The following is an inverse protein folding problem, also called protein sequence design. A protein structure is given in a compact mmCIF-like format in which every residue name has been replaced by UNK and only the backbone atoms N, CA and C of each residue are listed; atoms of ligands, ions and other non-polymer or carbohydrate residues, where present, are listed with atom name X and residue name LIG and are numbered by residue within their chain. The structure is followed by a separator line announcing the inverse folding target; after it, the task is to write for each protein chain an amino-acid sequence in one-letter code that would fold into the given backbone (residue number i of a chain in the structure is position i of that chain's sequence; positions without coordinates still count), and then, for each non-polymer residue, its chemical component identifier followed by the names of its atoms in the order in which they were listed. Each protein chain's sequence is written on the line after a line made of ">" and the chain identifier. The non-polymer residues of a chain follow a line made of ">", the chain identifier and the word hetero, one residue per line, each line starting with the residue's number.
data_IF_999394519143
#
_entry.id   IF_999394519143
#
_cell.length_a   1.000
_cell.length_b   1.000
_cell.length_c   1.000
_cell.angle_alpha   90.00
_cell.angle_beta   90.00
_cell.angle_gamma   90.00
#
_symmetry.space_group_name_H-M   'P 1'
#
loop_
_entity.id
_entity.type
_entity.pdbx_description
1 polymer ?
#
# COMPACT_ATOMS: atom_id res chain seq x y z
N UNK A 1 -31.15 -11.69 31.03
CA UNK A 1 -30.91 -10.27 30.79
C UNK A 1 -29.44 -9.89 31.56
N UNK A 2 -28.33 -10.07 30.56
CA UNK A 2 -27.06 -10.02 31.53
C UNK A 2 -26.44 -8.96 31.13
N UNK A 3 -26.62 -7.82 31.33
CA UNK A 3 -26.06 -6.70 31.19
C UNK A 3 -23.99 -6.71 31.22
N UNK A 4 -23.67 -7.24 30.34
CA UNK A 4 -22.46 -7.13 30.01
C UNK A 4 -21.78 -5.81 30.52
N UNK A 5 -21.48 -5.58 31.53
CA UNK A 5 -20.82 -4.42 31.73
C UNK A 5 -19.65 -3.67 30.48
N UNK A 6 -19.80 -2.13 29.97
CA UNK A 6 -18.92 -2.12 29.20
C UNK A 6 -17.30 -2.09 29.93
N UNK A 7 -16.31 -2.94 28.80
CA UNK A 7 -14.82 -2.71 29.53
C UNK A 7 -14.77 -1.35 29.89
N UNK A 8 -14.31 -1.14 31.06
CA UNK A 8 -13.38 0.63 31.51
C UNK A 8 -12.49 0.64 30.72
N UNK A 9 -12.23 2.00 29.63
CA UNK A 9 -11.14 2.64 29.04
C UNK A 9 -9.91 2.11 29.69
N UNK A 10 -9.89 2.14 30.86
CA UNK A 10 -8.23 1.53 31.73
C UNK A 10 -7.74 0.67 31.33
N UNK A 11 -9.06 -0.41 31.62
CA UNK A 11 -8.78 -1.92 31.20
C UNK A 11 -8.45 -2.04 29.85
N UNK A 12 -9.00 -1.33 29.08
CA UNK A 12 -8.63 -1.75 27.49
C UNK A 12 -7.24 -1.45 27.20
N UNK A 13 -7.11 -0.05 27.46
CA UNK A 13 -5.26 0.29 27.32
C UNK A 13 -4.78 -0.44 27.70
N UNK A 14 -4.99 -0.89 29.15
CA UNK A 14 -3.44 -1.84 30.08
C UNK A 14 -3.80 -3.14 29.12
N UNK A 15 -4.59 -3.95 28.82
CA UNK A 15 -4.81 -5.24 27.78
C UNK A 15 -4.06 -4.70 26.52
N UNK A 16 -4.16 -4.14 25.86
CA UNK A 16 -4.06 -3.23 24.62
C UNK A 16 -2.49 -3.02 24.35
N UNK A 17 -1.65 -2.53 25.52
CA UNK A 17 -0.77 -2.32 26.21
C UNK A 17 0.42 -3.69 25.95
N UNK A 18 0.24 -4.53 26.83
CA UNK A 18 0.50 -5.83 27.49
C UNK A 18 0.42 -6.66 25.97
N UNK A 19 -0.45 -6.56 25.13
CA UNK A 19 -0.94 -7.06 24.01
C UNK A 19 -0.11 -6.50 22.75
N UNK A 20 -0.04 -5.11 22.88
CA UNK A 20 1.29 -4.66 21.21
C UNK A 20 2.37 -4.89 22.30
N UNK A 21 2.90 -5.16 23.38
CA UNK A 21 4.26 -5.24 23.50
C UNK A 21 4.97 -6.58 23.63
N UNK A 22 3.67 -7.60 23.38
CA UNK A 22 4.21 -8.40 23.87
C UNK A 22 5.48 -9.18 22.93
N UNK A 23 6.59 -9.96 22.67
CA UNK A 23 7.56 -10.23 22.20
C UNK A 23 7.76 -11.20 21.17
N UNK A 24 6.48 -12.23 21.80
CA UNK A 24 6.37 -13.26 20.91
C UNK A 24 5.81 -13.19 19.36
N UNK A 25 4.91 -14.52 18.86
CA UNK A 25 4.44 -14.23 17.71
C UNK A 25 2.97 -14.46 18.07
N UNK A 26 2.03 -13.37 18.21
CA UNK A 26 0.45 -13.70 18.09
C UNK A 26 0.00 -14.76 16.89
N UNK A 27 -0.49 -15.69 18.20
CA UNK A 27 -1.28 -16.52 17.32
C UNK A 27 -2.75 -16.38 17.26
N UNK A 28 -3.59 -17.20 16.62
CA UNK A 28 -5.00 -17.64 16.15
C UNK A 28 -5.76 -17.11 17.73
N UNK A 29 -5.21 -18.50 18.83
CA UNK A 29 -6.21 -18.62 19.53
C UNK A 29 -5.54 -17.44 20.48
N UNK A 30 -4.33 -16.56 21.18
CA UNK A 30 -4.05 -15.57 21.54
C UNK A 30 -5.21 -14.33 21.16
N UNK A 31 -5.20 -14.17 19.68
CA UNK A 31 -6.11 -13.21 19.41
C UNK A 31 -8.14 -12.95 19.56
N UNK A 32 -8.15 -14.92 19.23
CA UNK A 32 -9.33 -14.88 19.47
C UNK A 32 -9.82 -14.56 20.77
N UNK A 33 -8.64 -14.78 22.00
CA UNK A 33 -8.97 -15.01 23.25
C UNK A 33 -9.32 -13.18 23.58
N UNK A 34 -8.21 -12.58 22.91
CA UNK A 34 -8.37 -11.09 23.37
C UNK A 34 -9.11 -10.40 22.75
N UNK A 35 -10.57 -10.59 21.13
CA UNK A 35 -11.22 -9.98 20.80
C UNK A 35 -12.62 -10.90 21.20
N UNK A 36 -12.63 -12.06 21.89
CA UNK A 36 -14.21 -12.36 22.86
C UNK A 36 -13.64 -11.41 24.07
N UNK A 37 -12.80 -11.05 24.64
CA UNK A 37 -12.87 -9.90 26.21
C UNK A 37 -13.16 -9.02 25.39
N UNK A 38 -12.69 -8.36 24.70
CA UNK A 38 -12.51 -7.10 23.92
C UNK A 38 -12.77 -6.97 22.62
N UNK A 39 -14.23 -7.31 22.53
CA UNK A 39 -14.20 -6.68 21.07
C UNK A 39 -14.34 -6.09 19.78
N UNK A 40 -13.77 -6.19 18.85
CA UNK A 40 -13.33 -5.38 17.50
C UNK A 40 -14.00 -3.68 17.41
N UNK A 41 -15.71 -4.24 17.58
CA UNK A 41 -16.31 -3.16 17.61
C UNK A 41 -16.01 -2.05 18.86
N UNK A 42 -15.97 -2.52 20.19
CA UNK A 42 -15.31 -1.84 21.11
C UNK A 42 -14.08 -0.74 20.79
N UNK A 43 -13.05 -1.71 20.44
CA UNK A 43 -11.66 -1.37 20.23
C UNK A 43 -11.78 0.08 19.18
N UNK A 44 -12.84 -0.13 17.95
CA UNK A 44 -12.80 1.03 17.00
C UNK A 44 -13.13 2.14 17.30
N UNK A 45 -14.49 2.16 18.67
CA UNK A 45 -14.81 2.99 19.08
C UNK A 45 -14.04 3.91 19.96
N UNK A 46 -13.34 2.94 20.69
CA UNK A 46 -12.05 4.04 21.47
C UNK A 46 -11.23 4.50 20.20
N UNK A 47 -10.64 3.92 19.14
CA UNK A 47 -10.09 5.02 18.41
C UNK A 47 -11.30 6.20 17.56
N UNK A 48 -12.24 6.18 17.51
CA UNK A 48 -13.46 7.02 17.07
C UNK A 48 -13.41 8.42 18.53
N UNK A 49 -13.16 7.93 19.45
CA UNK A 49 -12.78 8.92 20.62
C UNK A 49 -11.97 10.39 19.94
N UNK A 50 -12.49 11.51 20.67
CA UNK A 50 -11.36 13.06 20.69
C UNK A 50 -10.52 12.59 21.82
N UNK A 51 -9.59 12.68 21.79
CA UNK A 51 -8.57 11.10 23.01
C UNK A 51 -7.81 12.35 23.81
N UNK A 52 -7.53 12.83 24.96
CA UNK A 52 -6.71 13.77 25.95
C UNK A 52 -5.44 12.87 25.96
N UNK A 53 -5.60 11.48 26.65
CA UNK A 53 -4.63 10.68 26.38
C UNK A 53 -3.57 10.36 25.29
N UNK A 54 -1.72 10.91 25.66
CA UNK A 54 -1.10 10.70 24.98
C UNK A 54 -1.22 9.31 24.54
N UNK A 55 -1.12 8.90 23.42
CA UNK A 55 -0.86 7.39 22.94
C UNK A 55 -1.15 6.00 23.12
N UNK A 56 -2.95 6.53 23.83
CA UNK A 56 -3.85 5.44 23.57
C UNK A 56 -4.15 5.22 21.81
N UNK A 57 -4.18 6.02 20.96
CA UNK A 57 -4.31 5.22 19.78
C UNK A 57 -3.41 4.71 19.28
N UNK A 58 -1.97 5.19 18.98
CA UNK A 58 -1.11 3.57 18.62
C UNK A 58 -1.14 2.90 19.30
N UNK A 59 -1.30 2.68 20.47
CA UNK A 59 -1.34 1.43 21.49
C UNK A 59 -2.70 0.41 21.35
N UNK A 60 -3.39 1.15 20.87
CA UNK A 60 -4.79 0.39 20.39
C UNK A 60 -4.54 0.09 18.97
N UNK A 61 -4.02 0.69 17.84
CA UNK A 61 -3.47 0.56 16.48
C UNK A 61 -2.45 -0.57 16.44
N UNK A 62 -1.75 -0.28 17.04
CA UNK A 62 -0.43 -1.53 17.67
C UNK A 62 -1.22 -3.22 18.16
N UNK A 63 -2.11 -2.67 18.76
CA UNK A 63 -2.41 -4.11 19.13
C UNK A 63 -3.59 -4.90 18.32
N UNK A 64 -4.06 -3.58 17.04
CA UNK A 64 -5.44 -4.44 16.26
C UNK A 64 -4.25 -4.68 15.04
N UNK A 65 -2.67 -4.18 15.01
CA UNK A 65 -2.25 -4.99 13.82
C UNK A 65 -2.01 -5.98 14.26
N UNK A 66 -1.67 -6.49 15.37
CA UNK A 66 -0.66 -7.71 15.59
C UNK A 66 -2.01 -8.79 15.28
N UNK A 67 -3.40 -8.32 15.85
CA UNK A 67 -4.94 -9.44 16.03
C UNK A 67 -4.95 -9.17 15.08
N UNK A 68 -4.70 -8.23 13.41
CA UNK A 68 -5.11 -8.44 11.96
C UNK A 68 -4.42 -9.08 11.25
N UNK A 69 -3.01 -9.46 12.39
CA UNK A 69 -2.05 -10.27 11.42
C UNK A 69 -1.99 -11.45 11.32
N UNK A 70 -3.10 -12.03 12.39
CA UNK A 70 -3.13 -13.49 12.18
C UNK A 70 -4.44 -13.64 11.26
N UNK A 71 -4.47 -15.25 10.89
CA UNK A 71 -5.28 -15.98 10.21
C UNK A 71 -6.76 -15.85 10.35
N UNK A 72 -6.75 -15.89 11.95
CA UNK A 72 -8.45 -15.54 13.06
C UNK A 72 -8.74 -13.55 12.76
N UNK A 73 -7.78 -12.99 13.12
CA UNK A 73 -7.82 -11.34 12.85
C UNK A 73 -8.26 -11.00 11.17
N UNK A 74 -8.07 -11.59 10.41
CA UNK A 74 -7.59 -11.39 8.84
C UNK A 74 -9.29 -11.73 8.27
N UNK A 75 -9.69 -12.89 8.77
CA UNK A 75 -10.80 -13.46 8.80
C UNK A 75 -12.29 -12.28 8.84
N UNK A 76 -11.88 -11.52 10.31
CA UNK A 76 -13.29 -11.00 10.96
C UNK A 76 -12.87 -9.68 10.15
N UNK A 77 -11.80 -9.28 9.41
CA UNK A 77 -12.08 -7.83 8.49
C UNK A 77 -12.60 -7.65 7.83
N UNK A 78 -12.84 -8.62 6.88
CA UNK A 78 -13.92 -8.75 5.75
C UNK A 78 -16.05 -8.48 6.49
N UNK A 79 -16.05 -8.87 7.83
CA UNK A 79 -17.50 -8.40 8.18
C UNK A 79 -16.99 -7.02 8.66
N UNK A 80 -15.96 -6.36 9.11
CA UNK A 80 -15.60 -4.75 8.87
C UNK A 80 -14.87 -4.17 8.14
N UNK A 81 -15.52 -3.85 6.78
CA UNK A 81 -14.99 -3.42 5.67
C UNK A 81 -15.26 -2.03 6.11
N UNK A 82 -16.36 -1.74 6.14
CA UNK A 82 -16.88 -0.44 6.43
C UNK A 82 -15.46 0.88 7.03
N UNK A 83 -15.52 -0.57 8.13
CA UNK A 83 -14.42 0.46 9.16
C UNK A 83 -12.52 0.38 8.42
N UNK A 84 -12.54 -0.33 7.64
CA UNK A 84 -11.22 -0.48 7.21
C UNK A 84 -11.43 0.75 5.93
N UNK A 85 -13.08 0.82 5.25
CA UNK A 85 -13.11 2.31 4.45
C UNK A 85 -12.72 3.83 5.32
N UNK A 86 -13.18 3.72 6.71
CA UNK A 86 -13.47 5.01 7.57
C UNK A 86 -12.33 4.87 8.05
N UNK A 87 -10.94 3.67 7.95
CA UNK A 87 -9.93 4.10 8.62
C UNK A 87 -9.13 4.26 7.61
N UNK A 88 -9.04 4.02 5.87
CA UNK A 88 -8.07 4.57 5.03
C UNK A 88 -8.43 6.26 4.89
N UNK A 89 -10.03 6.31 5.55
CA UNK A 89 -9.98 8.44 5.28
C UNK A 89 -10.11 8.62 6.73
N UNK A 90 -9.33 8.19 7.65
CA UNK A 90 -8.47 8.90 8.98
C UNK A 90 -7.76 10.36 9.10
N UNK A 91 -8.25 11.03 9.68
CA UNK A 91 -7.02 12.08 9.85
C UNK A 91 -6.14 11.55 10.18
N UNK A 92 -6.00 10.44 11.14
CA UNK A 92 -4.49 9.78 12.10
C UNK A 92 -4.01 8.96 10.63
N UNK A 93 -2.67 9.08 10.80
CA UNK A 93 -1.37 8.93 9.99
C UNK A 93 -1.66 7.22 10.76
N UNK A 94 -1.49 6.68 11.86
CA UNK A 94 -1.41 5.63 12.67
C UNK A 94 -2.73 5.08 12.03
N UNK A 95 -4.04 4.96 12.22
CA UNK A 95 -5.09 4.41 11.65
C UNK A 95 -5.16 4.60 10.03
N UNK A 96 -4.88 5.29 9.26
CA UNK A 96 -4.89 5.21 8.39
C UNK A 96 -3.65 3.99 7.45
N UNK A 97 -2.43 4.04 8.64
CA UNK A 97 -1.34 3.54 8.03
C UNK A 97 -2.21 1.54 8.65
N UNK A 98 -2.73 1.71 9.50
CA UNK A 98 -3.44 0.14 9.81
C UNK A 98 -4.36 -0.65 8.76
N UNK A 99 -5.46 0.81 8.37
CA UNK A 99 -5.88 0.33 7.45
C UNK A 99 -5.72 0.00 6.43
N UNK A 100 -4.62 0.35 5.91
CA UNK A 100 -3.66 0.09 4.45
C UNK A 100 -3.16 -1.28 4.82
N UNK A 101 -2.67 -1.66 5.80
CA UNK A 101 -2.24 -3.01 6.55
C UNK A 101 -2.78 -3.85 6.61
N UNK A 102 -4.48 -3.76 6.78
CA UNK A 102 -5.16 -4.75 6.88
C UNK A 102 -5.99 -5.17 5.96
N UNK A 103 -5.64 -4.45 4.61
CA UNK A 103 -5.81 -4.58 3.68
C UNK A 103 -5.24 -5.95 2.65
N UNK A 104 -4.12 -5.78 3.22
CA UNK A 104 -2.64 -6.83 2.64
C UNK A 104 -3.07 -8.27 3.55
N UNK A 105 -3.13 -7.95 5.19
CA UNK A 105 -3.47 -8.88 5.86
C UNK A 105 -4.70 -9.95 5.40
N UNK A 106 -5.71 -9.36 4.93
CA UNK A 106 -6.95 -9.72 4.33
C UNK A 106 -6.29 -10.82 3.27
N UNK A 107 -5.76 -10.17 2.07
CA UNK A 107 -5.00 -10.75 0.91
C UNK A 107 -4.15 -11.61 1.13
N UNK A 108 -3.57 -11.54 2.08
CA UNK A 108 -2.22 -12.93 2.04
C UNK A 108 -2.96 -14.18 3.37
N UNK A 109 -3.73 -14.15 4.02
CA UNK A 109 -4.10 -14.58 4.98
C UNK A 109 -5.52 -15.83 4.64
N UNK A 110 -6.40 -15.43 3.46
CA UNK A 110 -7.46 -15.69 2.99
C UNK A 110 -6.80 -16.50 1.97
N UNK A 111 -7.73 -18.19 1.86
CA UNK A 111 -7.42 -18.60 1.07
C UNK A 111 -8.04 -18.71 -0.57
N UNK A 112 -9.14 -17.70 -0.50
CA UNK A 112 -9.74 -17.65 -1.99
C UNK A 112 -9.47 -15.58 -1.57
N UNK A 113 -8.27 -15.20 -2.81
CA UNK A 113 -7.14 -14.28 -2.82
C UNK A 113 -8.27 -13.86 -3.85
N UNK A 114 -8.78 -14.47 -4.58
CA UNK A 114 -9.85 -13.92 -5.93
C UNK A 114 -10.84 -13.75 -5.31
N UNK A 115 -11.85 -14.13 -4.44
CA UNK A 115 -12.77 -14.06 -4.11
C UNK A 115 -12.68 -12.32 -3.08
N UNK A 116 -11.39 -12.64 -2.48
CA UNK A 116 -11.11 -11.61 -1.32
C UNK A 116 -10.73 -10.11 -2.27
N UNK A 117 -10.39 -9.79 -3.44
CA UNK A 117 -9.64 -9.17 -4.21
C UNK A 117 -11.03 -8.42 -4.60
N UNK A 118 -12.00 -9.49 -5.32
CA UNK A 118 -13.10 -8.48 -6.22
C UNK A 118 -14.08 -7.79 -4.70
N UNK A 119 -14.50 -8.17 -3.60
CA UNK A 119 -14.93 -7.76 -2.61
C UNK A 119 -14.34 -6.08 -2.25
N UNK A 120 -12.93 -6.06 -2.46
CA UNK A 120 -12.31 -5.15 -2.04
C UNK A 120 -12.74 -4.11 -3.25
N UNK A 121 -11.83 -4.43 -4.23
CA UNK A 121 -12.02 -3.67 -5.20
C UNK A 121 -13.72 -3.13 -5.71
N UNK A 122 -14.70 -4.37 -5.70
CA UNK A 122 -16.38 -3.71 -5.75
C UNK A 122 -16.51 -2.67 -4.41
N UNK A 123 -15.74 -2.37 -3.18
CA UNK A 123 -15.95 -1.46 -2.03
C UNK A 123 -15.20 -0.46 -2.39
N UNK A 124 -14.72 -0.21 -3.71
CA UNK A 124 -13.77 1.33 -4.18
C UNK A 124 -12.26 1.33 -3.30
N UNK A 125 -12.26 0.25 -2.85
CA UNK A 125 -10.41 0.23 -2.03
C UNK A 125 -9.59 0.86 -2.63
N UNK A 126 -9.28 0.44 -3.54
CA UNK A 126 -8.44 0.95 -4.70
C UNK A 126 -7.97 2.91 -4.88
N UNK A 127 -9.23 2.99 -4.87
CA UNK A 127 -9.40 4.76 -5.13
C UNK A 127 -8.56 5.37 -3.75
N UNK A 128 -9.03 5.01 -2.92
CA UNK A 128 -9.08 5.18 -1.05
C UNK A 128 -7.59 4.64 -0.75
N UNK A 129 -6.54 3.30 -1.20
CA UNK A 129 -5.39 3.35 -1.61
C UNK A 129 -4.53 3.89 -2.25
N UNK A 130 -4.80 4.40 -3.51
CA UNK A 130 -4.32 5.56 -4.04
C UNK A 130 -3.78 6.90 -3.64
N UNK A 131 -4.76 7.51 -2.79
CA UNK A 131 -4.90 8.95 -1.79
C UNK A 131 -4.19 8.51 -0.52
N UNK A 132 -3.97 7.47 -0.41
CA UNK A 132 -3.21 6.89 0.71
C UNK A 132 -1.60 7.00 0.28
N UNK A 133 -1.23 6.51 -0.75
CA UNK A 133 -0.11 6.23 -1.44
C UNK A 133 0.54 7.89 -1.38
N UNK A 134 -0.43 8.79 -2.11
CA UNK A 134 0.13 9.87 -2.54
C UNK A 134 -0.09 11.04 -1.64
N UNK A 135 -0.63 10.79 -0.68
CA UNK A 135 -1.31 11.94 0.77
C UNK A 135 -0.36 11.41 1.78
N UNK A 136 -0.11 10.31 2.08
CA UNK A 136 -0.17 9.56 3.56
C UNK A 136 1.40 9.80 3.97
N UNK A 137 1.88 9.80 5.08
CA UNK A 137 3.28 9.91 5.56
C UNK A 137 4.05 8.46 4.99
N UNK A 138 5.50 8.65 4.90
CA UNK A 138 6.32 7.56 4.66
C UNK A 138 5.63 5.62 4.81
N UNK A 139 4.95 6.05 6.07
CA UNK A 139 4.55 4.37 6.72
C UNK A 139 3.63 3.91 6.10
N UNK A 140 2.32 4.58 6.08
CA UNK A 140 0.90 4.76 5.25
C UNK A 140 1.21 4.67 3.42
N UNK A 141 2.11 5.48 2.73
CA UNK A 141 2.37 5.17 1.62
C UNK A 141 3.00 3.85 1.49
N UNK A 142 4.28 3.35 2.15
CA UNK A 142 4.61 1.95 2.24
C UNK A 142 3.47 0.90 1.88
N UNK A 143 2.49 1.26 3.37
CA UNK A 143 1.43 0.19 3.56
C UNK A 143 0.50 0.07 2.55
N UNK A 144 0.35 1.00 1.68
CA UNK A 144 -0.27 1.11 0.28
C UNK A 144 -0.19 1.05 -0.78
N UNK A 145 1.39 1.31 -1.34
CA UNK A 145 1.96 0.41 -1.63
C UNK A 145 2.19 -0.96 -1.81
N UNK A 146 2.33 -1.43 -0.68
CA UNK A 146 2.11 -2.88 -0.34
C UNK A 146 1.19 -3.58 -0.57
N UNK A 147 0.03 -2.84 -0.09
CA UNK A 147 -1.96 -2.89 -0.49
C UNK A 147 -2.24 -3.50 -2.24
N UNK A 148 -1.71 -1.83 -2.78
CA UNK A 148 -2.26 -1.72 -3.94
C UNK A 148 -1.27 -2.76 -4.96
N UNK A 149 0.07 -3.43 -4.58
CA UNK A 149 0.87 -4.67 -5.39
C UNK A 149 0.06 -5.77 -4.75
N UNK A 150 -0.07 -6.35 -3.74
CA UNK A 150 -1.29 -7.59 -3.84
C UNK A 150 -2.05 -7.74 -4.37
N UNK A 151 -2.94 -6.35 -4.33
CA UNK A 151 -4.48 -5.96 -5.41
C UNK A 151 -4.26 -6.68 -6.59
N UNK A 152 -3.00 -6.37 -7.41
CA UNK A 152 -2.52 -6.34 -8.63
C UNK A 152 -2.07 -7.78 -9.37
N UNK A 153 -1.81 -8.76 -8.14
CA UNK A 153 -1.53 -10.21 -8.71
C UNK A 153 -2.94 -10.42 -8.59
N UNK A 154 -4.15 -10.59 -8.93
CA UNK A 154 -5.36 -10.81 -9.41
C UNK A 154 -5.96 -10.66 -10.70
N UNK A 155 -6.80 -11.02 -11.80
CA UNK A 155 -7.38 -9.86 -12.82
C UNK A 155 -8.05 -8.94 -12.79
N UNK A 156 -8.77 -8.94 -11.29
CA UNK A 156 -9.93 -7.89 -10.90
C UNK A 156 -9.08 -6.83 -10.87
N UNK A 157 -7.83 -6.64 -9.47
CA UNK A 157 -7.20 -6.39 -9.43
C UNK A 157 -6.28 -5.22 -10.91
N UNK A 158 -6.10 -5.87 -11.40
CA UNK A 158 -5.17 -5.64 -12.84
C UNK A 158 -6.17 -4.35 -13.74
N UNK A 159 -7.75 -4.82 -13.63
CA UNK A 159 -8.67 -4.24 -13.97
C UNK A 159 -9.05 -3.17 -13.69
N UNK A 160 -8.87 -2.84 -12.16
CA UNK A 160 -9.04 -1.57 -11.76
C UNK A 160 -7.87 -0.96 -11.19
N UNK A 161 -6.53 -1.44 -11.69
CA UNK A 161 -5.13 -0.45 -11.80
C UNK A 161 -4.68 0.14 -13.05
N UNK A 162 -4.95 -0.80 -14.04
CA UNK A 162 -4.75 -0.93 -15.54
C UNK A 162 -5.87 -0.65 -16.16
N UNK A 163 -6.94 0.10 -15.69
CA UNK A 163 -8.32 -0.31 -16.82
C UNK A 163 -8.48 -0.15 -18.17
N UNK A 164 -8.83 -0.77 -18.93
CA UNK A 164 -9.04 -1.17 -20.18
C UNK A 164 -9.84 0.24 -20.63
N UNK A 165 -10.72 0.75 -20.18
CA UNK A 165 -11.54 1.66 -20.36
C UNK A 165 -11.62 2.94 -20.27
N UNK A 166 -12.24 4.05 -20.97
CA UNK A 166 -11.83 5.74 -20.73
C UNK A 166 -12.03 6.49 -19.47
N UNK A 167 -12.62 5.86 -18.24
CA UNK A 167 -12.10 6.47 -17.29
C UNK A 167 -10.20 7.07 -16.93
N UNK A 168 -10.49 8.12 -17.29
CA UNK A 168 -8.98 8.95 -17.32
C UNK A 168 -8.61 8.98 -16.31
N UNK A 169 -10.07 9.71 -14.98
CA UNK A 169 -9.10 10.28 -13.98
C UNK A 169 -9.21 8.96 -12.65
N UNK A 170 -8.84 8.07 -13.40
CA UNK A 170 -8.51 6.57 -11.99
C UNK A 170 -6.79 5.92 -13.03
N UNK A 171 -6.38 6.39 -14.09
CA UNK A 171 -5.62 6.07 -14.74
C UNK A 171 -4.18 6.45 -14.15
N UNK A 172 -3.40 6.03 -13.85
CA UNK A 172 -1.98 6.33 -13.07
C UNK A 172 -1.41 7.65 -13.89
N UNK A 173 -1.52 7.79 -15.66
CA UNK A 173 -0.80 8.78 -15.58
C UNK A 173 -1.45 10.13 -15.49
N UNK A 174 -2.40 10.30 -15.69
CA UNK A 174 -3.75 11.23 -15.15
C UNK A 174 -3.26 11.67 -13.52
N UNK A 175 -3.54 10.74 -12.31
CA UNK A 175 -2.97 11.47 -11.53
C UNK A 175 -1.53 11.71 -11.15
N UNK A 176 -0.53 11.07 -12.08
CA UNK A 176 0.70 11.34 -11.82
C UNK A 176 0.89 13.32 -12.00
N UNK A 177 -0.35 13.65 -13.52
CA UNK A 177 0.52 14.78 -13.96
C UNK A 177 -0.40 15.89 -12.98
N UNK A 178 -1.46 15.45 -12.45
CA UNK A 178 -2.12 16.10 -11.35
C UNK A 178 -1.37 16.07 -9.92
N UNK A 179 -0.15 16.10 -9.55
CA UNK A 179 0.45 15.49 -8.21
C UNK A 179 1.10 16.33 -7.76
N UNK A 180 1.82 16.13 -6.86
CA UNK A 180 3.33 16.72 -6.32
C UNK A 180 4.34 16.06 -6.44
N UNK A 181 5.20 16.92 -6.58
CA UNK A 181 6.46 15.74 -7.04
C UNK A 181 6.85 14.58 -6.51
N UNK A 182 6.99 14.75 -4.92
CA UNK A 182 6.51 13.45 -3.86
C UNK A 182 5.30 12.13 -4.41
N UNK A 183 4.22 12.76 -4.70
CA UNK A 183 3.30 12.06 -5.24
C UNK A 183 3.25 11.36 -6.51
N UNK A 184 4.57 12.23 -7.66
CA UNK A 184 4.80 11.51 -8.75
C UNK A 184 5.73 10.74 -8.37
N UNK A 185 6.57 10.65 -7.58
CA UNK A 185 7.78 9.68 -7.31
C UNK A 185 7.15 8.31 -6.69
N UNK A 186 6.36 8.75 -5.82
CA UNK A 186 5.88 7.63 -5.49
C UNK A 186 4.62 6.50 -6.35
N UNK A 187 4.12 7.13 -7.04
CA UNK A 187 3.65 6.58 -8.48
C UNK A 187 4.69 5.85 -9.27
N UNK A 188 5.95 6.33 -9.68
CA UNK A 188 6.77 5.95 -10.57
C UNK A 188 7.53 4.55 -9.56
N UNK A 189 7.87 4.59 -8.29
CA UNK A 189 7.86 3.34 -7.40
C UNK A 189 6.61 2.35 -7.57
N UNK A 190 5.46 2.65 -7.40
CA UNK A 190 4.12 2.24 -7.88
C UNK A 190 4.19 1.44 -9.27
N UNK A 191 4.47 1.96 -10.16
CA UNK A 191 5.01 1.59 -12.05
C UNK A 191 6.36 0.59 -11.88
N UNK A 192 6.82 0.96 -10.87
CA UNK A 192 8.15 -0.01 -11.04
C UNK A 192 7.88 -1.27 -10.16
N UNK A 193 6.87 -1.36 -9.31
CA UNK A 193 6.90 -2.43 -8.39
C UNK A 193 5.44 -3.89 -9.27
N UNK A 194 4.78 -2.75 -10.32
CA UNK A 194 3.43 -3.40 -10.75
C UNK A 194 4.45 -3.95 -12.13
N UNK A 195 5.71 -3.10 -12.73
CA UNK A 195 5.96 -3.69 -13.80
C UNK A 195 6.70 -5.06 -13.54
N UNK A 196 7.01 -5.61 -12.29
CA UNK A 196 8.26 -6.62 -11.73
C UNK A 196 6.96 -7.57 -11.48
N UNK A 197 5.61 -7.52 -11.80
CA UNK A 197 5.00 -8.61 -10.97
C UNK A 197 4.60 -9.89 -12.24
N UNK A 198 4.88 -9.25 -13.32
CA UNK A 198 4.42 -10.37 -14.35
C UNK A 198 5.03 -9.67 -16.00
N UNK A 199 5.42 -10.47 -16.80
CA UNK A 199 5.32 -10.30 -18.27
C UNK A 199 4.55 -9.45 -19.02
N UNK A 200 3.03 -10.18 -18.55
CA UNK A 200 2.41 -9.33 -19.23
C UNK A 200 1.86 -7.99 -18.79
N UNK A 201 1.76 -8.01 -17.23
CA UNK A 201 1.44 -6.61 -16.52
C UNK A 201 2.75 -5.40 -17.29
N UNK A 202 3.59 -6.28 -17.53
CA UNK A 202 5.11 -5.32 -18.29
C UNK A 202 4.67 -4.87 -19.51
N UNK A 203 4.19 -5.55 -20.33
CA UNK A 203 3.57 -5.87 -21.35
C UNK A 203 2.53 -4.35 -21.88
N UNK A 204 1.03 -4.57 -20.57
CA UNK A 204 0.66 -3.48 -20.68
C UNK A 204 0.74 -2.09 -20.05
N UNK A 205 2.17 -2.07 -19.28
CA UNK A 205 2.21 -0.71 -18.75
C UNK A 205 3.12 -0.03 -19.72
N UNK A 206 4.19 -0.48 -20.89
CA UNK A 206 4.77 -0.43 -21.87
C UNK A 206 3.86 0.15 -22.76
N UNK A 207 2.54 -0.61 -22.98
CA UNK A 207 1.62 -0.10 -24.18
C UNK A 207 1.03 0.98 -23.72
N UNK A 208 0.78 1.04 -22.44
CA UNK A 208 0.21 2.49 -21.72
C UNK A 208 0.86 4.12 -21.49
N UNK A 209 2.35 3.48 -22.07
CA UNK A 209 3.15 5.12 -22.06
C UNK A 209 3.37 5.32 -20.50
N UNK A 210 3.15 4.58 -19.48
CA UNK A 210 3.61 4.32 -18.43
C UNK A 210 5.16 5.11 -18.05
N UNK A 211 5.80 4.79 -18.97
CA UNK A 211 7.21 4.89 -18.29
C UNK A 211 7.80 5.94 -18.88
N UNK A 212 6.81 6.70 -19.99
CA UNK A 212 7.04 8.33 -20.06
C UNK A 212 7.29 9.04 -19.02
N UNK A 213 6.38 8.83 -18.20
CA UNK A 213 6.79 9.71 -16.37
C UNK A 213 7.81 9.54 -16.23
N UNK A 214 8.44 8.25 -15.99
CA UNK A 214 9.91 8.43 -15.82
C UNK A 214 11.29 9.29 -16.50
N UNK A 215 10.71 9.52 -17.79
CA UNK A 215 11.46 10.51 -18.44
C UNK A 215 11.16 11.90 -18.41
N UNK A 216 9.78 12.41 -17.65
CA UNK A 216 9.48 13.60 -17.49
C UNK A 216 10.28 14.12 -16.57
N UNK A 217 10.07 13.05 -15.52
CA UNK A 217 10.83 13.55 -14.33
C UNK A 217 12.25 13.55 -14.10
N UNK A 218 13.03 12.77 -14.95
CA UNK A 218 14.80 12.41 -14.67
C UNK A 218 15.10 13.75 -15.82
N UNK A 219 14.17 14.48 -17.00
CA UNK A 219 14.65 15.51 -17.51
C UNK A 219 14.30 16.95 -16.88
N UNK A 220 12.88 16.73 -15.76
CA UNK A 220 12.94 18.12 -15.43
C UNK A 220 13.63 18.89 -14.78
N UNK A 221 14.11 19.93 -14.60
CA UNK A 221 15.19 20.98 -14.25
C UNK A 221 15.31 21.02 -12.97
N UNK A 222 14.35 21.59 -12.16
CA UNK A 222 14.31 22.05 -11.06
C UNK A 222 14.22 21.43 -9.76
N UNK A 223 14.13 20.31 -9.61
CA UNK A 223 14.43 19.38 -8.95
C UNK A 223 14.71 18.07 -8.77
N UNK A 224 16.15 18.39 -8.30
CA UNK A 224 17.19 17.39 -8.26
C UNK A 224 17.18 16.21 -7.52
N UNK A 225 16.08 16.30 -6.42
CA UNK A 225 15.57 15.94 -5.69
C UNK A 225 14.70 14.17 -6.39
N UNK A 226 14.01 14.90 -6.87
CA UNK A 226 13.01 13.89 -7.55
C UNK A 226 13.79 13.45 -8.86
N UNK A 227 14.85 14.04 -9.28
CA UNK A 227 15.66 13.09 -10.43
C UNK A 227 16.30 12.32 -9.90
N UNK A 228 17.02 12.82 -9.10
CA UNK A 228 17.71 11.67 -7.94
C UNK A 228 16.37 10.49 -7.69
N UNK A 229 15.62 10.53 -7.13
CA UNK A 229 14.47 9.15 -7.09
C UNK A 229 14.24 8.45 -8.14
N UNK A 230 13.78 9.34 -8.99
CA UNK A 230 13.19 8.66 -10.42
C UNK A 230 14.43 8.04 -11.09
N UNK A 231 15.88 8.20 -10.82
CA UNK A 231 17.05 7.56 -11.32
C UNK A 231 16.95 6.24 -10.36
N UNK A 232 16.97 6.80 -8.88
CA UNK A 232 16.87 5.31 -7.85
C UNK A 232 16.04 4.02 -8.05
N UNK A 233 15.00 4.63 -8.35
CA UNK A 233 13.97 3.47 -8.69
C UNK A 233 14.05 2.95 -9.78
N UNK A 234 14.31 3.60 -11.09
CA UNK A 234 15.00 2.92 -12.03
C UNK A 234 15.70 1.93 -11.86
N UNK A 235 17.00 2.28 -11.03
CA UNK A 235 17.78 1.41 -11.21
C UNK A 235 17.19 0.06 -10.14
N UNK A 236 16.48 0.39 -9.62
CA UNK A 236 16.08 -0.96 -8.30
C UNK A 236 15.58 -1.76 -9.15
N UNK A 237 14.69 -1.19 -10.52
CA UNK A 237 13.64 -1.58 -11.05
C UNK A 237 14.83 -2.74 -11.94
N UNK A 238 15.71 -2.21 -12.72
CA UNK A 238 16.39 -3.23 -13.48
C UNK A 238 17.55 -3.88 -12.72
N UNK A 239 17.87 -3.80 -11.20
CA UNK A 239 18.60 -4.51 -10.59
C UNK A 239 17.66 -5.61 -10.64
N UNK A 240 16.58 -5.87 -10.14
CA UNK A 240 15.25 -6.77 -9.67
C UNK A 240 14.48 -7.47 -10.99
N UNK A 241 14.65 -7.10 -12.23
CA UNK A 241 14.52 -7.53 -13.03
C UNK A 241 15.77 -8.02 -14.45
N UNK A 242 17.11 -8.15 -13.69
CA UNK A 242 17.91 -8.81 -14.52
C UNK A 242 17.74 -9.40 -16.27
N UNK A 243 16.27 -9.72 -16.03
CA UNK A 243 15.75 -10.79 -17.28
C UNK A 243 15.15 -9.81 -18.41
N UNK A 244 14.42 -8.99 -18.09
CA UNK A 244 13.65 -8.08 -19.15
C UNK A 244 14.73 -6.93 -19.90
N UNK A 245 15.35 -7.71 -20.54
CA UNK A 245 16.22 -6.92 -21.41
C UNK A 245 15.76 -6.08 -22.42
N UNK A 246 14.36 -6.54 -22.85
CA UNK A 246 13.63 -5.80 -24.49
C UNK A 246 13.22 -4.47 -24.06
N UNK A 247 12.89 -4.77 -22.60
CA UNK A 247 11.70 -3.32 -22.37
C UNK A 247 12.81 -2.02 -21.98
N UNK A 248 13.49 -2.41 -21.18
CA UNK A 248 14.82 -1.05 -20.86
C UNK A 248 15.70 -0.77 -21.86
N UNK A 249 16.05 -1.57 -23.17
CA UNK A 249 16.86 -1.10 -24.42
C UNK A 249 16.01 -0.13 -24.98
N UNK A 250 14.47 -0.68 -24.80
CA UNK A 250 13.95 0.35 -25.51
C UNK A 250 13.94 1.78 -24.63
N UNK A 251 14.09 2.06 -23.19
CA UNK A 251 13.91 3.13 -22.57
C UNK A 251 15.22 3.99 -22.85
N UNK A 252 16.65 2.80 -22.88
CA UNK A 252 17.87 3.73 -22.71
C UNK A 252 18.11 4.30 -24.39
N UNK A 253 17.22 3.98 -25.28
CA UNK A 253 17.01 4.30 -26.65
C UNK A 253 16.02 5.41 -26.61
N UNK A 254 14.80 5.99 -25.61
CA UNK A 254 14.32 6.64 -25.29
C UNK A 254 15.15 7.92 -24.68
N UNK A 255 16.37 7.38 -23.77
CA UNK A 255 16.90 8.39 -22.92
C UNK A 255 17.68 9.08 -23.44
N UNK A 256 18.09 8.77 -24.73
CA UNK A 256 19.47 9.16 -25.72
C UNK A 256 20.02 11.30 -25.37
N UNK A 257 19.72 11.48 -24.39
CA UNK A 257 20.18 12.75 -23.76
C UNK A 257 21.41 11.68 -23.11
N UNK A 258 22.90 12.12 -23.86
CA UNK A 258 24.03 11.51 -23.56
C UNK A 258 24.53 11.91 -22.12
N UNK A 259 23.99 12.64 -21.69
CA UNK A 259 24.53 12.76 -19.68
C UNK A 259 23.56 11.36 -19.16
N UNK A 260 22.34 10.24 -19.31
CA UNK A 260 22.28 9.88 -18.50
C UNK A 260 22.76 8.31 -18.57
N UNK A 261 22.97 8.27 -20.26
CA UNK A 261 23.98 6.84 -20.92
C UNK A 261 24.77 6.84 -19.77
N UNK A 262 25.88 7.93 -19.33
CA UNK A 262 27.40 7.90 -18.31
C UNK A 262 26.78 7.32 -17.15
N UNK A 263 25.64 7.59 -16.71
CA UNK A 263 25.38 7.72 -15.20
C UNK A 263 24.65 5.96 -15.03
N UNK A 264 24.60 5.20 -15.58
CA UNK A 264 24.07 4.23 -15.81
C UNK A 264 25.24 3.18 -16.44
N UNK A 265 26.10 3.84 -17.51
CA UNK A 265 27.67 2.64 -17.75
C UNK A 265 28.62 3.16 -16.40
N UNK A 266 28.17 3.86 -15.56
CA UNK A 266 29.34 3.77 -14.74
C UNK A 266 29.50 3.01 -13.16
N UNK A 267 27.87 2.50 -13.30
CA UNK A 267 27.57 1.34 -12.49
C UNK A 267 27.65 0.12 -12.61
N UNK A 268 28.94 -0.03 -13.63
CA UNK A 268 28.83 -1.88 -14.35
C UNK A 268 27.59 -2.20 -15.05
N UNK A 269 26.94 -1.65 -15.81
CA UNK A 269 25.77 -2.34 -16.70
C UNK A 269 26.06 -2.44 -17.69
N UNK A 270 26.45 -3.43 -18.02
CA UNK A 270 27.26 -3.63 -19.47
C UNK A 270 25.68 -4.47 -20.26
N UNK A 271 25.21 -3.44 -21.00
CA UNK A 271 24.38 -3.66 -21.68
C UNK A 271 25.26 -4.67 -23.07
N UNK A 272 24.39 -6.15 -23.20
CA UNK A 272 25.17 -6.70 -24.06
C UNK A 272 24.04 -6.98 -25.30
#
# INVERSE_FOLDING_TARGET
>A
MNSASTPDLASIFQAASEFASYPGVVNDAAAKEFVDRYPLPVLFGVLQMEVVEPRLEETIVACLERIFRTRYGSSLLLQYVVFIHAGLQANSEAIRCLACKSISFVIENMEDKASTVRILVESNAYALLIKCLLDGNEQTSAASLIAIKNIAKSPDGIDVILPSSRDESMQLKNIANNCSSMARIRILALIKELFSLSDDIASVIYASNLLELFEVEINGRNDALSILSALEILYEGVKRNFFIINGFEIFGDRLQHKKYYIILRDKNIILL
#
